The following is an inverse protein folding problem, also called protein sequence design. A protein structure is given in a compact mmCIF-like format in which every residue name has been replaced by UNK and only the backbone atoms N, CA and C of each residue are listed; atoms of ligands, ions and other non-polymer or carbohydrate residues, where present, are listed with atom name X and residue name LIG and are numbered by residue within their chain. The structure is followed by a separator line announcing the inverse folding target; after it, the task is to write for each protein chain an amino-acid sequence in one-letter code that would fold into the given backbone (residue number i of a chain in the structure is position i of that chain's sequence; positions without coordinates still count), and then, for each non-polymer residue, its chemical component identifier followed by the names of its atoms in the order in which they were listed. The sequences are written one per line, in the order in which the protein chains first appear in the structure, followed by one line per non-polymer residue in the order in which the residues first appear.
data_IF_060120657481
#
_entry.id   IF_060120657481
#
_cell.length_a   1.000
_cell.length_b   1.000
_cell.length_c   1.000
_cell.angle_alpha   90.00
_cell.angle_beta   90.00
_cell.angle_gamma   90.00
#
_symmetry.space_group_name_H-M   'P 1'
#
loop_
_entity.id
_entity.type
_entity.pdbx_description
1 polymer ?
#
# COMPACT_ATOMS: atom_id res chain seq x y z
N UNK A 1 -6.63 17.79 -27.51
CA UNK A 1 -5.04 17.32 -27.90
C UNK A 1 -4.46 16.62 -26.92
N UNK A 2 -4.49 15.38 -27.59
CA UNK A 2 -3.91 14.36 -26.50
C UNK A 2 -2.08 15.00 -27.23
N UNK A 3 -1.07 15.64 -26.09
CA UNK A 3 0.00 15.68 -26.71
C UNK A 3 0.96 15.31 -25.83
N UNK A 4 1.01 13.79 -25.29
CA UNK A 4 1.41 12.78 -25.07
C UNK A 4 1.00 11.74 -25.09
N UNK A 5 1.24 10.67 -25.86
CA UNK A 5 0.87 9.17 -25.27
C UNK A 5 1.49 8.46 -24.22
N UNK A 6 1.26 8.70 -23.06
CA UNK A 6 2.37 7.87 -21.79
C UNK A 6 0.97 6.89 -21.58
N UNK A 7 1.74 5.66 -21.55
CA UNK A 7 0.89 4.76 -21.03
C UNK A 7 0.30 4.38 -19.62
N UNK A 8 -0.93 4.46 -19.65
CA UNK A 8 -1.88 4.74 -18.30
C UNK A 8 -1.19 3.78 -17.17
N UNK A 9 -0.21 2.81 -17.36
CA UNK A 9 0.01 1.96 -16.77
C UNK A 9 1.52 2.38 -16.35
N UNK A 10 2.17 3.39 -16.98
CA UNK A 10 3.22 4.30 -16.90
C UNK A 10 2.71 5.08 -15.20
N UNK A 11 1.42 5.80 -15.77
CA UNK A 11 1.41 7.11 -14.55
C UNK A 11 1.00 5.97 -13.23
N UNK A 12 0.35 5.40 -13.13
CA UNK A 12 -0.36 4.08 -12.43
C UNK A 12 1.42 3.75 -11.33
N UNK A 13 2.32 2.97 -12.33
CA UNK A 13 3.49 2.86 -11.94
C UNK A 13 4.06 4.25 -11.05
N UNK A 14 4.48 5.33 -11.39
CA UNK A 14 5.14 6.08 -11.14
C UNK A 14 4.47 6.53 -9.48
N UNK A 15 2.53 6.54 -9.67
CA UNK A 15 2.24 7.42 -8.39
C UNK A 15 2.72 6.44 -7.02
N UNK A 16 2.47 4.44 -7.61
CA UNK A 16 3.17 3.57 -6.58
C UNK A 16 4.31 3.81 -6.62
N UNK A 17 5.33 3.51 -7.03
CA UNK A 17 6.80 4.38 -6.35
C UNK A 17 6.92 5.39 -5.74
N UNK A 18 6.41 6.18 -6.10
CA UNK A 18 6.44 7.68 -5.03
C UNK A 18 5.76 7.28 -3.65
N UNK A 19 4.55 6.73 -3.63
CA UNK A 19 3.96 6.43 -2.13
C UNK A 19 4.44 4.81 -1.72
N UNK A 20 5.40 4.04 -1.96
CA UNK A 20 6.26 3.18 -1.34
C UNK A 20 7.08 3.91 -1.01
N UNK A 21 8.17 4.80 -1.76
CA UNK A 21 9.18 5.74 -0.85
C UNK A 21 8.41 6.54 0.07
N UNK A 22 7.43 7.34 0.23
CA UNK A 22 6.87 7.71 1.32
C UNK A 22 6.27 6.88 2.46
N UNK A 23 6.06 5.64 2.09
CA UNK A 23 5.72 5.10 3.33
C UNK A 23 6.99 4.17 3.71
N UNK A 24 8.11 3.74 3.09
CA UNK A 24 8.93 3.59 3.70
C UNK A 24 10.11 4.22 4.38
N UNK A 25 9.91 5.22 4.08
CA UNK A 25 11.05 6.13 5.07
C UNK A 25 10.65 6.56 6.48
N UNK A 26 9.31 6.47 6.89
CA UNK A 26 8.85 6.69 7.92
C UNK A 26 9.27 5.50 9.00
N UNK A 27 8.83 4.30 7.78
CA UNK A 27 8.86 3.12 8.41
C UNK A 27 10.80 2.52 9.10
N UNK A 28 11.10 2.61 8.36
CA UNK A 28 12.51 2.09 7.92
C UNK A 28 13.15 3.63 9.33
N UNK A 29 12.59 4.51 9.46
CA UNK A 29 13.80 5.67 10.58
C UNK A 29 13.19 4.89 11.95
N UNK A 30 12.31 4.70 12.13
CA UNK A 30 11.57 4.03 13.06
C UNK A 30 12.35 2.65 13.59
N UNK A 31 12.19 1.88 12.46
CA UNK A 31 12.81 0.21 13.22
C UNK A 31 14.37 1.01 13.43
N UNK A 32 14.95 1.76 12.32
CA UNK A 32 16.62 2.17 12.61
C UNK A 32 16.47 2.61 13.86
N UNK A 33 16.01 3.35 14.48
CA UNK A 33 15.71 4.10 15.84
C UNK A 33 15.91 3.07 17.21
N UNK A 34 14.81 1.78 16.77
CA UNK A 34 15.07 0.51 17.30
C UNK A 34 16.09 0.16 17.64
N UNK A 35 16.38 -0.28 16.74
CA UNK A 35 18.10 -1.16 16.13
C UNK A 35 18.91 -0.51 17.00
N UNK A 36 19.47 0.91 17.05
CA UNK A 36 20.29 1.90 17.26
C UNK A 36 20.56 1.76 19.11
N UNK A 37 19.20 1.94 19.61
CA UNK A 37 18.90 2.09 20.91
C UNK A 37 18.85 0.53 21.89
N UNK A 38 19.34 -0.61 21.14
CA UNK A 38 19.25 -1.99 21.25
C UNK A 38 18.04 -2.72 21.94
N UNK A 39 16.78 -2.26 21.44
CA UNK A 39 15.53 -2.73 21.44
C UNK A 39 15.38 -3.45 21.17
N UNK A 40 15.72 -3.96 19.28
CA UNK A 40 15.93 -4.68 18.66
C UNK A 40 17.02 -5.16 18.39
N UNK A 41 17.38 -6.37 17.60
CA UNK A 41 18.18 -7.34 17.16
C UNK A 41 18.27 -7.23 15.83
N UNK A 42 19.29 -7.19 14.98
CA UNK A 42 19.19 -7.84 13.26
C UNK A 42 17.80 -7.97 13.14
N UNK A 43 18.54 -9.52 13.32
CA UNK A 43 17.07 -10.36 12.81
C UNK A 43 16.09 -9.90 12.77
N UNK A 44 15.26 -9.57 13.97
CA UNK A 44 14.14 -8.88 14.46
C UNK A 44 13.83 -7.70 13.53
N UNK A 45 15.09 -6.37 12.71
CA UNK A 45 14.77 -5.78 11.96
C UNK A 45 14.85 -6.55 10.76
N UNK A 46 15.24 -7.08 10.24
CA UNK A 46 14.66 -8.04 8.61
C UNK A 46 13.52 -8.97 8.73
N UNK A 47 13.06 -9.41 10.05
CA UNK A 47 11.56 -10.22 9.74
C UNK A 47 10.21 -9.06 9.81
N UNK A 48 10.72 -7.94 10.66
CA UNK A 48 9.22 -6.80 10.50
C UNK A 48 9.49 -5.78 9.61
N UNK A 49 10.79 -5.94 8.53
CA UNK A 49 10.85 -4.73 7.77
C UNK A 49 10.50 -5.83 6.65
N UNK A 50 10.37 -6.90 6.03
CA UNK A 50 9.86 -7.62 5.13
C UNK A 50 8.75 -7.54 4.87
N UNK A 51 7.55 -8.06 5.86
CA UNK A 51 6.77 -8.36 5.61
C UNK A 51 5.76 -6.53 5.73
N UNK A 52 6.76 -5.76 6.28
CA UNK A 52 6.07 -4.31 6.04
C UNK A 52 6.23 -4.11 4.95
N UNK A 53 7.42 -3.89 4.55
CA UNK A 53 7.40 -3.63 3.06
C UNK A 53 6.68 -4.12 1.92
N UNK A 54 5.64 -5.18 1.76
CA UNK A 54 4.85 -5.34 1.02
C UNK A 54 3.78 -5.00 1.63
N UNK A 55 3.05 -5.05 2.79
CA UNK A 55 1.82 -4.76 3.48
C UNK A 55 2.07 -2.68 2.84
N UNK A 56 2.92 -2.32 2.79
CA UNK A 56 3.61 -0.63 1.82
C UNK A 56 3.26 -1.04 0.57
N UNK A 57 3.03 -1.89 -0.27
CA UNK A 57 2.99 -2.08 -1.19
C UNK A 57 1.70 -2.47 -1.73
N UNK A 58 0.92 -3.27 -0.92
CA UNK A 58 -0.27 -3.42 -0.93
C UNK A 58 -1.12 -1.69 -0.52
N UNK A 59 -0.87 -1.12 0.29
CA UNK A 59 -1.40 -0.18 0.88
C UNK A 59 -1.48 0.92 -0.24
N UNK A 60 -0.60 1.08 -1.11
CA UNK A 60 -0.71 1.76 -2.25
C UNK A 60 -1.18 1.45 -3.62
N UNK A 61 -1.39 0.02 -3.76
CA UNK A 61 -2.06 -0.41 -4.78
C UNK A 61 -3.58 -0.26 -4.72
N UNK A 62 -3.67 -0.47 -3.09
CA UNK A 62 -5.44 -0.38 -3.13
C UNK A 62 -5.75 0.93 -3.17
N UNK A 63 -5.05 2.45 -2.55
CA UNK A 63 -5.25 3.44 -2.73
C UNK A 63 -5.53 3.67 -4.16
N UNK A 64 -4.45 3.62 -5.45
CA UNK A 64 -4.65 3.63 -6.77
C UNK A 64 -5.49 3.14 -7.49
N UNK A 65 -6.30 1.83 -6.70
CA UNK A 65 -7.55 0.94 -7.12
C UNK A 65 -8.56 1.60 -6.74
N UNK A 66 -8.93 2.25 -5.93
CA UNK A 66 -9.79 2.98 -5.35
C UNK A 66 -9.82 3.99 -6.24
N UNK A 67 -8.98 4.98 -6.50
CA UNK A 67 -8.79 6.43 -7.34
C UNK A 67 -9.20 5.97 -8.68
N UNK A 68 -9.02 4.85 -9.13
CA UNK A 68 -8.99 4.16 -10.60
C UNK A 68 -10.74 4.05 -10.70
N UNK A 69 -11.33 3.22 -9.82
CA UNK A 69 -12.86 3.17 -9.69
C UNK A 69 -13.69 4.21 -9.33
N UNK A 70 -12.97 5.14 -8.55
CA UNK A 70 -14.12 6.56 -8.83
C UNK A 70 -13.27 7.56 -9.23
N UNK A 71 -12.93 7.60 -10.81
CA UNK A 71 -12.30 9.34 -10.74
C UNK A 71 -13.08 10.86 -10.67
N UNK A 72 -12.11 11.41 -10.49
CA UNK A 72 -13.10 12.31 -9.88
C UNK A 72 -12.67 13.26 -10.90
N UNK A 73 -13.30 13.89 -12.45
CA UNK A 73 -13.52 14.17 -13.15
C UNK A 73 -13.77 16.24 -13.08
N UNK A 74 -14.65 16.18 -12.17
CA UNK A 74 -14.77 17.48 -12.34
C UNK A 74 -14.26 18.34 -11.07
N UNK A 75 -13.10 19.06 -11.30
CA UNK A 75 -12.66 19.72 -10.30
C UNK A 75 -12.94 21.44 -10.69
N UNK A 76 -13.57 22.22 -9.82
CA UNK A 76 -13.81 23.95 -9.34
C UNK A 76 -12.49 24.50 -9.00
N UNK A 77 -11.54 23.84 -8.40
CA UNK A 77 -10.64 24.29 -7.19
C UNK A 77 -9.68 23.13 -6.68
N UNK A 78 -8.42 23.65 -7.02
CA UNK A 78 -7.64 22.41 -6.45
C UNK A 78 -7.50 22.21 -5.03
N UNK A 79 -7.58 23.06 -4.44
CA UNK A 79 -7.79 23.38 -2.73
C UNK A 79 -9.32 22.51 -2.48
N UNK A 80 -10.61 22.33 -3.17
CA UNK A 80 -11.59 21.23 -2.66
C UNK A 80 -10.81 20.10 -3.37
N UNK A 81 -10.25 19.93 -4.40
CA UNK A 81 -9.90 18.63 -4.93
C UNK A 81 -9.03 17.86 -3.33
N UNK A 82 -8.08 18.46 -3.10
CA UNK A 82 -7.35 18.14 -2.12
C UNK A 82 -7.78 17.59 -0.43
N UNK A 83 -8.92 18.86 0.14
CA UNK A 83 -8.97 18.77 1.17
C UNK A 83 -10.76 17.90 1.47
N UNK A 84 -11.77 17.49 -0.30
CA UNK A 84 -12.81 16.95 0.09
C UNK A 84 -12.64 15.88 -0.58
N UNK A 85 -11.61 15.17 -0.88
CA UNK A 85 -11.59 13.32 -1.62
C UNK A 85 -11.94 12.68 -0.91
N UNK A 86 -12.97 12.07 -0.87
CA UNK A 86 -13.95 11.29 -0.24
C UNK A 86 -13.42 10.04 -0.62
N UNK A 87 -12.35 9.46 -1.93
CA UNK A 87 -11.36 8.13 -1.72
C UNK A 87 -9.97 8.22 -1.13
N UNK A 88 -9.62 9.12 -0.35
CA UNK A 88 -8.94 9.55 0.76
C UNK A 88 -9.21 8.83 1.96
N UNK A 89 -10.51 9.94 2.04
CA UNK A 89 -11.21 8.76 3.17
C UNK A 89 -11.92 7.86 3.31
N UNK A 90 -11.88 6.96 1.84
CA UNK A 90 -11.90 5.38 2.02
C UNK A 90 -11.12 4.92 2.02
N UNK A 91 -10.04 5.40 1.86
CA UNK A 91 -8.94 4.64 1.45
C UNK A 91 -8.39 4.68 3.29
N UNK A 92 -8.30 5.96 3.75
CA UNK A 92 -8.13 5.44 5.09
C UNK A 92 -8.84 4.73 6.10
N UNK A 93 -10.16 4.61 5.77
CA UNK A 93 -10.65 3.69 6.57
C UNK A 93 -10.66 2.24 6.35
N UNK A 94 -10.28 1.92 5.04
CA UNK A 94 -9.47 0.34 4.52
C UNK A 94 -8.52 0.37 5.49
N UNK A 95 -7.02 0.98 5.06
CA UNK A 95 -5.70 1.04 5.45
C UNK A 95 -6.06 0.96 7.10
N UNK A 96 -7.01 1.54 7.72
CA UNK A 96 -6.94 1.51 9.72
C UNK A 96 -7.42 0.48 9.40
N UNK A 97 -8.55 -0.10 8.72
CA UNK A 97 -9.13 -1.45 8.86
C UNK A 97 -8.31 -2.80 9.00
N UNK A 98 -7.81 -2.73 8.03
CA UNK A 98 -6.34 -3.96 7.62
C UNK A 98 -5.50 -4.03 8.27
N UNK A 99 -4.88 -2.53 9.40
CA UNK A 99 -4.29 -2.17 10.28
C UNK A 99 -4.66 -2.95 10.86
N UNK A 100 -6.02 -2.85 11.71
CA UNK A 100 -6.13 -3.55 13.22
C UNK A 100 -6.62 -5.04 13.00
N UNK A 101 -6.83 -5.66 11.76
CA UNK A 101 -6.97 -6.98 11.42
C UNK A 101 -5.67 -7.58 11.77
N UNK A 102 -4.41 -7.01 10.98
CA UNK A 102 -3.09 -7.31 10.94
C UNK A 102 -2.33 -7.62 12.22
N UNK A 103 -2.41 -6.48 13.13
CA UNK A 103 -2.25 -6.17 14.69
C UNK A 103 -2.82 -7.30 15.17
N UNK A 104 -4.37 -7.85 15.25
CA UNK A 104 -5.08 -8.88 15.57
C UNK A 104 -4.52 -10.28 15.67
N UNK A 105 -4.26 -10.12 14.19
CA UNK A 105 -3.73 -11.44 13.90
C UNK A 105 -2.30 -11.75 13.94
N UNK A 106 -1.53 -10.81 14.46
CA UNK A 106 -0.62 -10.76 15.04
C UNK A 106 -0.21 -10.80 16.24
N UNK A 107 -1.15 -10.38 17.40
CA UNK A 107 -1.37 -10.72 18.56
C UNK A 107 -1.95 -12.28 18.59
N UNK A 108 -2.31 -12.76 18.28
CA UNK A 108 -2.82 -14.48 18.34
C UNK A 108 -1.81 -15.08 17.43
N UNK A 109 -1.37 -14.88 16.80
CA UNK A 109 0.18 -15.44 16.17
C UNK A 109 1.42 -15.60 17.16
N UNK A 110 1.42 -14.79 18.42
CA UNK A 110 1.95 -14.43 19.24
C UNK A 110 1.65 -15.35 20.55
N UNK A 111 0.11 -15.26 20.52
CA UNK A 111 -0.43 -16.07 21.46
C UNK A 111 -0.39 -17.34 21.09
N UNK A 112 -0.46 -18.03 20.18
CA UNK A 112 -0.19 -19.73 19.75
C UNK A 112 1.06 -19.98 19.88
N UNK A 113 2.20 -19.03 20.61
CA UNK A 113 3.59 -19.42 20.69
C UNK A 113 4.13 -19.61 19.19
N UNK A 114 3.88 -19.33 18.15
CA UNK A 114 4.33 -19.59 16.55
C UNK A 114 5.65 -18.66 16.48
N UNK A 115 6.70 -19.36 16.02
CA UNK A 115 8.10 -18.36 16.26
C UNK A 115 8.29 -17.33 15.16
N UNK A 116 8.76 -16.42 15.54
CA UNK A 116 8.34 -14.61 14.70
C UNK A 116 9.03 -15.04 13.73
N UNK A 117 10.03 -15.91 12.96
CA UNK A 117 10.27 -16.29 11.46
C UNK A 117 9.42 -16.78 10.65
N UNK A 118 8.56 -18.02 11.10
CA UNK A 118 7.45 -18.20 10.83
C UNK A 118 6.58 -17.51 10.39
N UNK A 119 5.90 -16.10 12.13
CA UNK A 119 4.83 -15.32 11.87
C UNK A 119 5.40 -14.78 10.47
N UNK A 120 6.56 -13.66 10.25
CA UNK A 120 7.20 -12.74 9.73
C UNK A 120 6.82 -13.80 7.77
N UNK A 121 7.78 -15.02 7.79
CA UNK A 121 7.15 -15.42 6.43
C UNK A 121 5.22 -15.80 6.00
N UNK A 122 4.77 -16.18 6.80
CA UNK A 122 3.27 -16.04 6.65
C UNK A 122 2.91 -15.04 6.17
N UNK A 123 2.99 -13.38 6.80
CA UNK A 123 2.50 -12.30 6.34
C UNK A 123 3.03 -11.76 5.24
N UNK A 124 4.23 -12.14 5.01
CA UNK A 124 5.08 -11.89 4.17
C UNK A 124 4.20 -12.38 2.18
N UNK A 125 3.88 -13.85 3.03
CA UNK A 125 3.33 -14.25 1.93
C UNK A 125 1.72 -13.79 1.46
N UNK A 126 1.16 -13.68 2.63
CA UNK A 126 0.01 -13.49 2.26
C UNK A 126 -0.07 -12.08 1.96
N UNK A 127 0.99 -10.83 2.26
CA UNK A 127 0.62 -9.50 1.48
C UNK A 127 1.07 -9.85 -0.02
N UNK A 128 2.21 -10.68 -0.30
CA UNK A 128 2.82 -11.09 -1.95
C UNK A 128 1.27 -11.45 -2.71
N UNK A 129 0.22 -12.41 -2.15
CA UNK A 129 -0.60 -12.73 -2.71
C UNK A 129 -1.38 -11.77 -2.85
N UNK A 130 -1.70 -10.90 -2.23
CA UNK A 130 -2.51 -9.52 -2.10
C UNK A 130 -2.33 -8.61 -3.13
N UNK A 131 -1.03 -8.48 -3.65
CA UNK A 131 -0.36 -7.62 -3.84
C UNK A 131 -0.41 -8.43 -5.88
N UNK A 132 -0.43 -9.04 -5.57
CA UNK A 132 -0.71 -9.74 -6.95
C UNK A 132 -2.21 -9.52 -7.00
N UNK A 133 -2.42 -9.95 -6.53
CA UNK A 133 -4.45 -10.07 -6.82
C UNK A 133 -4.97 -8.33 -7.06
N UNK A 134 -4.38 -7.20 -6.50
CA UNK A 134 -4.96 -6.21 -6.06
C UNK A 134 -3.96 -5.54 -7.65
N UNK A 135 -3.04 -5.74 -7.96
CA UNK A 135 -1.87 -5.23 -9.66
C UNK A 135 -2.73 -6.07 -10.63
N UNK A 136 -3.25 -7.34 -10.72
CA UNK A 136 -4.01 -7.71 -12.10
C UNK A 136 -5.26 -7.04 -12.41
N UNK A 137 -6.01 -6.55 -10.76
CA UNK A 137 -7.67 -5.64 -11.03
C UNK A 137 -7.21 -4.26 -11.34
N UNK A 138 -6.03 -3.87 -11.20
CA UNK A 138 -5.74 -2.34 -11.21
C UNK A 138 -5.30 -2.69 -12.87
N UNK A 139 -4.75 -3.21 -13.57
CA UNK A 139 -4.30 -3.49 -14.56
C UNK A 139 -5.74 -3.71 -15.53
N UNK A 140 -6.76 -4.39 -15.24
CA UNK A 140 -7.85 -4.74 -15.71
C UNK A 140 -8.97 -3.16 -16.06
N UNK A 141 -8.80 -2.92 -14.55
CA UNK A 141 -9.24 -1.34 -14.67
C UNK A 141 -8.75 -0.18 -15.43
N UNK A 142 -7.55 -0.16 -15.33
CA UNK A 142 -6.82 0.89 -16.05
C UNK A 142 -7.01 0.85 -17.86
N UNK A 143 -6.94 -0.41 -18.22
CA UNK A 143 -7.51 -0.63 -19.61
C UNK A 143 -8.90 -0.60 -19.77
N UNK A 144 -9.69 -1.05 -19.11
CA UNK A 144 -11.39 -0.52 -19.28
C UNK A 144 -11.45 0.81 -19.37
N UNK A 145 -10.80 1.48 -18.79
CA UNK A 145 -10.72 3.07 -18.67
C UNK A 145 -10.07 3.94 -20.02
N UNK A 146 -9.39 3.16 -19.84
CA UNK A 146 -8.32 3.41 -21.55
C UNK A 146 -9.25 3.62 -22.68
N UNK A 147 -9.97 2.15 -23.04
CA UNK A 147 -10.57 2.05 -23.74
C UNK A 147 -12.16 2.73 -24.13
N UNK A 148 -12.48 3.41 -22.81
CA UNK A 148 -13.81 4.04 -22.83
C UNK A 148 -13.49 5.71 -23.30
N UNK A 149 -12.32 6.09 -22.89
CA UNK A 149 -11.93 7.21 -23.20
C UNK A 149 -11.82 7.48 -24.82
N UNK A 150 -11.69 6.87 -25.32
CA UNK A 150 -11.15 6.62 -27.17
C UNK A 150 -12.48 6.44 -27.66
#
# INVERSE_FOLDING_TARGET
NKIIPVETMTIINDKVVLGIILGCIPCLLVTVILLALGLMNILDFILINIPLFFFIVLTNYIGIYIDLRRPKLDWENETVAVKQNTNTLIYMLIDMTITMLIVAFGVLLIFIRIPAFVASLILTLIFLALCVIIYRLMKRKGLELFNNIG
#
